data_IF_246503704803
#
_entry.id   IF_246503704803
#
_cell.length_a   1.000
_cell.length_b   1.000
_cell.length_c   1.000
_cell.angle_alpha   90.00
_cell.angle_beta   90.00
_cell.angle_gamma   90.00
#
_symmetry.space_group_name_H-M   'P 1'
#
loop_
_entity.id
_entity.type
_entity.pdbx_description
1 polymer ?
#
# COMPACT_ATOMS: atom_id res chain seq x y z
N UNK A 1 -19.74 -10.54 32.81
CA UNK A 1 -19.72 -9.99 31.13
C UNK A 1 -18.39 -8.71 31.02
N UNK A 2 -17.90 -10.04 30.94
CA UNK A 2 -15.94 -9.14 30.47
C UNK A 2 -15.42 -9.69 29.20
N UNK A 3 -15.55 -9.01 28.33
CA UNK A 3 -15.02 -8.88 26.97
C UNK A 3 -13.60 -9.27 27.30
N UNK A 4 -13.16 -10.12 26.52
CA UNK A 4 -11.30 -10.55 26.19
C UNK A 4 -11.01 -10.57 25.76
N UNK A 5 -10.92 -8.93 25.40
CA UNK A 5 -10.20 -7.96 24.17
C UNK A 5 -8.50 -8.81 23.99
N UNK A 6 -8.32 -10.10 23.41
CA UNK A 6 -7.34 -10.13 23.21
C UNK A 6 -7.08 -9.40 21.58
N UNK A 7 -6.29 -8.44 21.97
CA UNK A 7 -5.74 -7.74 21.12
C UNK A 7 -4.84 -8.89 20.32
N UNK A 8 -5.10 -9.66 19.29
CA UNK A 8 -4.08 -10.47 18.19
C UNK A 8 -3.25 -9.53 18.21
N UNK A 9 -1.96 -9.86 18.50
CA UNK A 9 -0.46 -9.09 18.41
C UNK A 9 -0.03 -9.02 16.98
N UNK A 10 -0.26 -10.02 16.30
CA UNK A 10 0.16 -10.00 14.96
C UNK A 10 -0.83 -8.88 14.12
N UNK A 11 -2.19 -8.65 14.18
CA UNK A 11 -2.88 -8.15 13.45
C UNK A 11 -2.39 -5.98 14.17
N UNK A 12 -2.08 -6.27 15.19
CA UNK A 12 -1.61 -4.98 15.85
C UNK A 12 -0.18 -4.65 15.35
N UNK A 13 0.53 -5.49 15.01
CA UNK A 13 2.28 -5.85 14.45
C UNK A 13 1.68 -5.16 12.83
N UNK A 14 0.83 -5.70 12.35
CA UNK A 14 0.77 -5.17 10.78
C UNK A 14 0.41 -3.47 10.98
N UNK A 15 -0.65 -3.45 11.66
CA UNK A 15 -1.50 -2.10 11.61
C UNK A 15 0.02 -0.97 12.02
N UNK A 16 0.17 -1.47 12.91
CA UNK A 16 1.57 -0.82 13.17
C UNK A 16 2.50 -0.63 11.69
N UNK A 17 3.10 -1.53 11.41
CA UNK A 17 3.94 -1.60 10.19
C UNK A 17 3.24 -0.40 9.11
N UNK A 18 1.77 -0.46 8.46
CA UNK A 18 1.23 0.50 7.87
C UNK A 18 1.28 1.95 8.19
N UNK A 19 0.85 2.15 9.31
CA UNK A 19 0.87 3.30 10.06
C UNK A 19 2.79 3.74 9.82
N UNK A 20 3.27 3.21 10.30
CA UNK A 20 4.68 3.56 9.97
C UNK A 20 5.05 4.41 8.14
N UNK A 21 4.57 2.91 7.64
CA UNK A 21 5.13 3.46 6.26
C UNK A 21 4.29 4.50 5.46
N UNK A 22 3.38 4.59 6.27
CA UNK A 22 2.19 5.83 5.25
C UNK A 22 2.76 7.29 6.19
N UNK A 23 3.71 7.17 7.39
CA UNK A 23 3.95 7.82 7.84
C UNK A 23 5.69 8.72 7.50
N UNK A 24 6.07 7.66 6.82
CA UNK A 24 7.16 8.49 5.63
C UNK A 24 7.17 8.75 4.50
N UNK A 25 6.00 8.65 3.53
CA UNK A 25 5.47 9.04 2.78
C UNK A 25 6.04 11.03 2.95
N UNK A 26 6.15 11.63 3.70
CA UNK A 26 6.13 13.49 3.89
C UNK A 26 7.74 13.62 4.06
N UNK A 27 8.39 12.59 3.46
CA UNK A 27 10.13 12.85 3.98
C UNK A 27 10.77 12.98 2.55
N UNK A 28 10.16 12.93 1.53
CA UNK A 28 10.92 12.42 -0.50
C UNK A 28 10.56 13.84 -0.85
N UNK A 29 11.29 15.19 -0.88
CA UNK A 29 11.35 15.94 -1.49
C UNK A 29 12.13 15.55 -2.92
N UNK A 30 10.90 15.76 -4.52
CA UNK A 30 11.11 15.20 -5.75
C UNK A 30 11.16 17.11 -6.12
N UNK A 31 11.82 17.49 -7.27
CA UNK A 31 11.46 19.12 -7.81
C UNK A 31 11.09 19.08 -9.03
N UNK A 32 10.67 19.87 -9.71
CA UNK A 32 9.53 20.52 -10.52
C UNK A 32 9.36 19.54 -11.59
N UNK A 33 7.85 19.18 -11.68
CA UNK A 33 7.26 18.69 -12.69
C UNK A 33 6.83 17.05 -12.81
N UNK A 34 7.99 16.54 -14.09
CA UNK A 34 7.53 15.04 -14.42
C UNK A 34 8.36 14.27 -13.35
N UNK A 35 9.40 14.60 -12.64
CA UNK A 35 10.05 14.07 -11.77
C UNK A 35 8.99 13.98 -10.39
N UNK A 36 8.21 14.83 -9.78
CA UNK A 36 7.24 15.11 -8.99
C UNK A 36 6.44 13.75 -9.32
N UNK A 37 5.80 13.70 -10.36
CA UNK A 37 4.43 12.91 -10.71
C UNK A 37 5.14 11.24 -10.47
N UNK A 38 6.66 11.49 -11.18
CA UNK A 38 7.47 9.90 -10.94
C UNK A 38 7.50 9.55 -9.34
N UNK A 39 7.71 10.61 -8.78
CA UNK A 39 8.02 10.35 -7.02
C UNK A 39 6.78 9.95 -6.84
N UNK A 40 5.88 10.50 -6.84
CA UNK A 40 4.80 9.89 -6.35
C UNK A 40 4.18 8.53 -6.78
N UNK A 41 4.32 8.46 -8.42
CA UNK A 41 3.86 7.46 -8.73
C UNK A 41 4.76 6.44 -7.83
N UNK A 42 5.97 6.26 -8.07
CA UNK A 42 6.73 5.00 -7.41
C UNK A 42 6.81 5.13 -5.82
N UNK A 43 6.40 6.23 -5.19
CA UNK A 43 6.19 5.83 -3.74
C UNK A 43 4.79 5.37 -3.64
N UNK A 44 4.03 5.59 -3.98
CA UNK A 44 2.66 4.86 -4.36
C UNK A 44 2.58 3.36 -4.11
N UNK A 45 3.40 3.07 -5.28
CA UNK A 45 3.70 1.75 -6.05
C UNK A 45 4.06 -0.04 -4.34
N UNK A 46 5.79 1.35 -4.21
CA UNK A 46 6.28 0.93 -3.17
C UNK A 46 5.37 0.79 -1.78
N UNK A 47 4.84 1.76 -1.45
CA UNK A 47 3.52 1.78 -0.10
C UNK A 47 2.57 0.60 -0.43
N UNK A 48 2.07 0.36 -1.73
CA UNK A 48 1.22 -0.32 -1.70
C UNK A 48 1.66 -1.88 -1.83
N UNK A 49 2.46 -2.19 -2.56
CA UNK A 49 3.44 -3.28 -2.81
C UNK A 49 3.81 -3.95 -1.13
N UNK A 50 4.50 -2.85 -0.34
CA UNK A 50 4.79 -2.89 1.08
C UNK A 50 3.63 -3.23 1.87
N UNK A 51 2.40 -2.81 1.48
CA UNK A 51 1.18 -3.26 2.26
C UNK A 51 0.98 -4.57 1.77
N UNK A 52 0.71 -4.65 0.67
CA UNK A 52 0.44 -6.25 -0.13
C UNK A 52 0.95 -7.29 0.48
N UNK A 53 2.03 -6.68 1.12
CA UNK A 53 3.54 -8.12 1.50
C UNK A 53 2.97 -8.26 2.79
N UNK A 54 2.41 -6.88 3.67
CA UNK A 54 2.21 -7.13 4.68
C UNK A 54 1.05 -7.94 5.00
N UNK A 55 0.39 -7.80 4.53
CA UNK A 55 -1.11 -8.70 3.98
C UNK A 55 -1.26 -9.59 3.17
N UNK A 56 -0.14 -10.57 2.92
CA UNK A 56 0.00 -11.47 2.05
C UNK A 56 -0.59 -12.74 2.50
N UNK A 57 -1.50 -13.36 3.31
CA UNK A 57 -2.03 -14.21 3.85
C UNK A 57 -3.67 -13.98 3.31
N UNK A 58 -3.71 -12.55 3.13
CA UNK A 58 -5.17 -12.24 2.35
C UNK A 58 -5.23 -12.40 0.79
N UNK A 59 -6.53 -13.17 0.84
CA UNK A 59 -7.11 -13.71 -0.75
C UNK A 59 -6.98 -12.09 -1.53
N UNK A 60 -7.36 -11.23 -0.78
CA UNK A 60 -7.48 -9.79 -1.35
C UNK A 60 -6.29 -8.89 -1.25
N UNK A 61 -5.16 -9.51 -1.10
CA UNK A 61 -3.82 -8.78 -0.58
C UNK A 61 -3.56 -7.12 -1.28
N UNK A 62 -3.94 -6.99 -2.83
CA UNK A 62 -3.87 -6.92 -3.41
C UNK A 62 -4.84 -5.36 -3.40
N UNK A 63 -5.65 -5.55 -3.37
CA UNK A 63 -6.73 -4.47 -2.78
C UNK A 63 -6.95 -4.00 -1.53
N UNK A 64 -6.31 -4.73 -0.91
CA UNK A 64 -5.77 -3.85 0.15
C UNK A 64 -4.58 -3.66 0.37
N UNK A 65 -3.53 -3.39 -0.10
CA UNK A 65 -2.10 -2.75 -0.77
C UNK A 65 -3.11 -1.65 -1.32
N UNK A 66 -3.51 -1.69 -2.57
CA UNK A 66 -4.26 -0.54 -2.93
C UNK A 66 -5.12 0.05 -2.38
N UNK A 67 -6.19 0.15 -1.50
CA UNK A 67 -6.79 1.02 -0.86
C UNK A 67 -6.06 1.68 0.08
N UNK A 68 -5.50 1.16 0.57
CA UNK A 68 -4.63 2.23 2.24
C UNK A 68 -4.07 2.83 1.19
N UNK A 69 -3.11 2.22 0.64
CA UNK A 69 -1.98 3.33 -0.20
C UNK A 69 -2.71 4.78 -0.96
N UNK A 70 -3.95 4.24 -1.69
CA UNK A 70 -4.53 5.64 -2.20
C UNK A 70 -4.81 6.17 -1.13
N UNK A 71 -6.01 5.26 0.04
CA UNK A 71 -6.45 6.32 1.21
C UNK A 71 -5.17 7.14 1.38
N UNK A 72 -4.73 6.96 1.93
CA UNK A 72 -3.27 8.03 2.75
C UNK A 72 -2.98 8.85 2.21
N UNK A 73 -2.73 8.61 0.25
CA UNK A 73 -2.40 9.80 -0.31
C UNK A 73 -3.34 11.22 -0.27
N UNK A 74 -4.74 10.50 -0.36
CA UNK A 74 -6.12 11.67 -0.43
C UNK A 74 -5.71 12.16 0.54
N UNK A 75 -5.29 11.51 1.68
CA UNK A 75 -5.80 12.19 3.29
C UNK A 75 -4.41 13.52 2.88
N UNK A 76 -3.38 13.01 2.62
CA UNK A 76 -2.19 13.72 2.43
C UNK A 76 -2.11 14.75 1.94
N UNK A 77 -2.57 14.65 0.39
CA UNK A 77 -3.18 15.88 -0.63
C UNK A 77 -4.33 16.58 0.26
N UNK A 78 -5.23 16.40 0.52
CA UNK A 78 -6.42 17.39 0.95
C UNK A 78 -5.94 17.65 1.83
N UNK A 79 -5.14 17.50 2.60
CA UNK A 79 -4.46 18.54 3.62
C UNK A 79 -3.32 19.45 3.56
N UNK A 80 -2.54 19.61 3.06
CA UNK A 80 -1.79 20.20 1.72
C UNK A 80 -2.55 21.14 1.13
N UNK A 81 -3.83 20.44 0.51
CA UNK A 81 -4.69 21.28 -0.15
C UNK A 81 -5.25 22.51 0.81
N UNK A 82 -5.69 21.92 1.69
CA UNK A 82 -6.38 22.67 2.94
C UNK A 82 -5.29 23.87 3.45
N UNK A 83 -3.94 23.88 3.26
CA UNK A 83 -2.84 24.31 4.14
C UNK A 83 -2.24 25.71 2.71
N UNK A 84 -3.41 25.21 1.53
CA UNK A 84 -2.65 26.25 0.31
C UNK A 84 -2.40 25.58 -1.09
N UNK A 85 -1.64 24.51 -0.80
CA UNK A 85 -1.06 23.61 -2.06
C UNK A 85 -2.20 24.19 -3.33
N UNK A 86 -1.32 24.38 -4.66
CA UNK A 86 -2.11 24.76 -5.75
C UNK A 86 -2.57 23.15 -6.27
N UNK A 87 -3.97 22.97 -6.35
CA UNK A 87 -5.26 21.76 -6.67
C UNK A 87 -5.06 21.41 -7.28
N UNK A 88 -4.12 21.61 -8.73
CA UNK A 88 -3.98 21.35 -9.90
C UNK A 88 -2.81 20.55 -10.16
N UNK A 89 -1.86 20.68 -8.64
CA UNK A 89 -0.69 19.99 -9.11
C UNK A 89 -1.08 18.55 -8.33
N UNK A 90 -1.42 18.94 -6.78
CA UNK A 90 -1.84 18.26 -5.98
C UNK A 90 -2.96 17.27 -6.70
N UNK A 91 -4.07 17.32 -7.40
CA UNK A 91 -4.44 16.49 -8.27
C UNK A 91 -3.79 15.60 -8.99
N UNK A 92 -2.44 15.77 -9.70
CA UNK A 92 -1.82 15.37 -10.24
C UNK A 92 -0.79 14.11 -9.78
N UNK A 93 -0.46 14.91 -8.92
CA UNK A 93 0.22 14.26 -7.52
C UNK A 93 -0.41 13.05 -7.04
N UNK A 94 -1.85 12.89 -6.74
CA UNK A 94 -2.62 12.21 -6.28
C UNK A 94 -3.00 11.17 -7.50
N UNK A 95 -2.95 11.76 -8.88
CA UNK A 95 -3.13 10.35 -9.66
C UNK A 95 -2.31 9.80 -10.10
N UNK A 96 -1.03 10.22 -10.08
CA UNK A 96 -0.11 9.08 -10.41
C UNK A 96 0.53 8.55 -9.34
N UNK A 97 0.34 8.73 -8.24
CA UNK A 97 0.72 8.09 -6.95
C UNK A 97 -0.43 6.66 -6.66
N UNK A 98 -2.05 6.99 -7.08
CA UNK A 98 -2.99 6.09 -6.96
C UNK A 98 -2.68 5.12 -8.80
N UNK A 99 -2.16 5.53 -9.46
CA UNK A 99 -1.48 4.84 -10.41
C UNK A 99 -0.54 3.72 -10.36
N UNK A 100 0.53 4.41 -9.77
CA UNK A 100 1.49 3.60 -8.93
C UNK A 100 1.57 2.66 -8.01
N UNK A 101 0.48 2.71 -6.90
CA UNK A 101 -0.27 1.91 -6.44
C UNK A 101 -0.60 0.74 -6.42
N UNK A 102 -1.79 1.08 -7.46
CA UNK A 102 -2.38 0.22 -8.15
C UNK A 102 -1.32 -0.87 -9.26
N UNK A 103 -0.36 -0.38 -9.85
CA UNK A 103 0.61 -0.82 -10.76
C UNK A 103 1.40 -1.89 -9.35
N UNK A 104 2.30 -1.61 -7.97
CA UNK A 104 2.77 -1.85 -7.44
C UNK A 104 2.02 -3.08 -6.72
N UNK A 105 0.85 -2.88 -5.89
CA UNK A 105 0.29 -4.04 -5.06
C UNK A 105 0.01 -4.75 -6.29
N UNK A 106 -0.56 -4.33 -7.79
CA UNK A 106 -0.74 -5.62 -8.91
C UNK A 106 0.75 -6.79 -9.13
N UNK A 107 1.87 -6.32 -9.33
CA UNK A 107 3.16 -6.24 -9.48
C UNK A 107 3.77 -7.58 -8.37
N UNK A 108 3.32 -6.61 -6.97
CA UNK A 108 3.37 -7.76 -5.49
C UNK A 108 3.04 -8.60 -5.30
N UNK A 109 1.47 -8.37 -6.10
CA UNK A 109 0.45 -9.88 -5.43
C UNK A 109 0.96 -11.00 -6.81
N UNK A 110 1.21 -10.13 -7.64
CA UNK A 110 1.48 -11.50 -9.07
C UNK A 110 3.06 -12.31 -9.28
N UNK A 111 3.72 -11.09 -8.94
CA UNK A 111 5.47 -11.68 -8.97
C UNK A 111 5.92 -11.65 -7.95
N UNK A 112 6.00 -10.80 -6.80
CA UNK A 112 6.47 -10.70 -5.59
C UNK A 112 6.20 -11.06 -4.38
N UNK A 113 5.25 -12.20 -4.33
CA UNK A 113 4.47 -12.57 -3.33
C UNK A 113 4.42 -14.43 -3.83
N UNK A 114 4.14 -15.46 -3.29
CA UNK A 114 3.68 -16.62 -3.74
C UNK A 114 2.28 -16.83 -3.37
N UNK A 115 1.85 -17.72 -4.81
CA UNK A 115 0.40 -17.89 -5.12
C UNK A 115 -0.53 -18.28 -3.84
N UNK A 116 -1.53 -17.65 -3.14
CA UNK A 116 -2.69 -17.71 -2.43
C UNK A 116 -3.38 -18.91 -2.84
N UNK A 117 -2.86 -20.72 -2.18
CA UNK A 117 -3.74 -21.25 -2.28
C UNK A 117 -5.09 -21.13 -1.36
N UNK A 118 -5.62 -20.68 -2.09
CA UNK A 118 -7.06 -20.76 -1.74
C UNK A 118 -7.46 -21.97 -0.82
N UNK A 119 -8.60 -21.74 -0.31
CA UNK A 119 -9.53 -23.48 -0.34
C UNK A 119 -10.36 -24.11 -1.05
N UNK A 120 -10.58 -23.42 -2.02
CA UNK A 120 -11.08 -24.03 -3.45
C UNK A 120 -9.38 -24.18 -4.36
N UNK A 121 -8.42 -24.60 -3.63
CA UNK A 121 -7.30 -24.89 -5.02
C UNK A 121 -7.41 -26.71 -4.50
N UNK A 122 -7.84 -27.34 -5.26
CA UNK A 122 -6.94 -29.03 -5.68
C UNK A 122 -5.82 -28.58 -5.96
N UNK A 123 -5.26 -29.27 -4.71
CA UNK A 123 -3.67 -29.13 -4.38
C UNK A 123 -2.56 -29.41 -5.06
N UNK A 124 -1.78 -28.46 -5.82
CA UNK A 124 -0.68 -29.02 -5.90
C UNK A 124 0.57 -28.38 -5.39
N UNK A 125 0.57 -28.74 -4.04
CA UNK A 125 2.10 -28.59 -3.34
C UNK A 125 3.22 -28.87 -3.60
N UNK A 126 3.80 -28.13 -4.48
CA UNK A 126 5.37 -28.15 -5.01
C UNK A 126 6.69 -27.67 -3.56
N UNK A 127 6.16 -28.89 -3.21
CA UNK A 127 7.51 -28.78 -1.97
C UNK A 127 8.75 -28.91 -2.63
N UNK A 128 9.99 -27.75 -2.25
CA UNK A 128 10.96 -27.49 -3.03
C UNK A 128 11.94 -27.91 -1.71
N UNK A 129 12.45 -29.28 -1.46
CA UNK A 129 13.47 -29.59 -0.98
C UNK A 129 15.11 -29.30 -1.00
N UNK A 130 15.30 -28.23 -0.04
CA UNK A 130 17.09 -27.49 -0.29
C UNK A 130 17.21 -28.75 0.62
#
# INVERSE_FOLDING_TARGET
>A
MGAHLVMNGGVAMKSFCVVLLCGFMGTCQANDGWSSELSHATGGALLAGAITRVYDDSENRAWIGFAVSSAGIVLSESYQISQGAKRSSSYLDMASHIAGAALGAWWMDKYGLTPVIGRHSVGLVMRRQF
#
